data_IF_821520683702
#
_entry.id   IF_821520683702
#
_cell.length_a   1.000
_cell.length_b   1.000
_cell.length_c   1.000
_cell.angle_alpha   90.00
_cell.angle_beta   90.00
_cell.angle_gamma   90.00
#
_symmetry.space_group_name_H-M   'P 1'
#
loop_
_entity.id
_entity.type
_entity.pdbx_description
1 polymer ?
#
# COMPACT_ATOMS: atom_id res chain seq x y z
N UNK A 1 -96.25 -23.06 -15.33
CA UNK A 1 -94.81 -23.39 -14.51
C UNK A 1 -93.69 -23.09 -15.41
N UNK A 2 -92.99 -21.63 -14.98
CA UNK A 2 -91.76 -21.47 -15.36
C UNK A 2 -90.65 -21.98 -15.01
N UNK A 3 -89.28 -22.35 -15.97
CA UNK A 3 -88.31 -23.21 -15.50
C UNK A 3 -87.07 -22.03 -14.73
N UNK A 4 -86.70 -22.10 -13.82
CA UNK A 4 -85.39 -22.03 -13.35
C UNK A 4 -84.55 -21.89 -13.28
N UNK A 5 -83.72 -21.21 -14.48
CA UNK A 5 -82.05 -21.47 -14.15
C UNK A 5 -81.08 -21.07 -13.70
N UNK A 6 -80.67 -22.12 -12.76
CA UNK A 6 -79.72 -22.09 -12.10
C UNK A 6 -78.08 -21.79 -11.85
N UNK A 7 -77.71 -20.86 -11.81
CA UNK A 7 -76.11 -20.25 -12.61
C UNK A 7 -75.47 -20.04 -10.80
N UNK A 8 -74.79 -21.30 -12.03
CA UNK A 8 -73.52 -22.01 -10.59
C UNK A 8 -72.29 -21.06 -11.21
N UNK A 9 -72.05 -20.05 -10.40
CA UNK A 9 -70.64 -19.15 -10.32
C UNK A 9 -69.28 -19.64 -9.85
N UNK A 10 -68.59 -20.21 -10.60
CA UNK A 10 -67.52 -21.05 -9.88
C UNK A 10 -66.44 -19.97 -9.52
N UNK A 11 -66.04 -19.79 -8.09
CA UNK A 11 -64.89 -18.83 -7.77
C UNK A 11 -63.92 -19.33 -7.89
N UNK A 12 -62.77 -19.40 -8.90
CA UNK A 12 -61.67 -19.55 -9.60
C UNK A 12 -60.60 -18.85 -7.88
N UNK A 13 -59.90 -19.36 -7.07
CA UNK A 13 -59.39 -19.37 -6.06
C UNK A 13 -57.83 -18.95 -6.97
N UNK A 14 -57.25 -17.93 -7.67
CA UNK A 14 -55.70 -17.77 -7.93
C UNK A 14 -54.74 -17.87 -6.43
N UNK A 15 -54.48 -18.87 -5.86
CA UNK A 15 -53.60 -18.57 -5.24
C UNK A 15 -52.15 -18.27 -5.54
N UNK A 16 -51.65 -17.15 -5.94
CA UNK A 16 -50.38 -16.46 -6.04
C UNK A 16 -49.47 -16.84 -4.91
N UNK A 17 -48.97 -18.25 -5.40
CA UNK A 17 -47.87 -18.76 -4.14
C UNK A 17 -46.59 -17.68 -5.05
N UNK A 18 -46.54 -16.83 -3.70
CA UNK A 18 -45.03 -15.73 -3.63
C UNK A 18 -43.95 -16.48 -3.23
N UNK A 19 -43.05 -17.74 -4.53
CA UNK A 19 -42.02 -18.29 -4.43
C UNK A 19 -40.66 -16.96 -4.19
N UNK A 20 -40.43 -16.50 -2.46
CA UNK A 20 -39.54 -15.47 -1.84
C UNK A 20 -38.06 -16.65 -2.28
N UNK A 21 -37.86 -16.25 -3.90
CA UNK A 21 -36.16 -16.28 -4.12
C UNK A 21 -35.50 -16.54 -2.63
N UNK A 22 -34.82 -17.54 -2.22
CA UNK A 22 -34.01 -17.07 -1.31
C UNK A 22 -32.81 -16.60 -2.33
N UNK A 23 -32.12 -15.34 -2.12
CA UNK A 23 -31.36 -14.46 -2.13
C UNK A 23 -30.06 -15.16 -2.13
N UNK A 24 -29.25 -15.17 -3.33
CA UNK A 24 -27.82 -15.86 -3.04
C UNK A 24 -27.33 -15.22 -1.90
N UNK A 25 -26.37 -15.35 -0.86
CA UNK A 25 -25.70 -14.31 -0.05
C UNK A 25 -24.96 -13.36 -0.38
N UNK A 26 -23.69 -13.97 -1.34
CA UNK A 26 -23.15 -13.16 -2.49
C UNK A 26 -23.73 -11.87 -2.40
N UNK A 27 -25.03 -11.74 -3.56
CA UNK A 27 -25.74 -10.39 -3.92
C UNK A 27 -26.15 -9.72 -3.14
N UNK A 28 -26.13 -10.51 -1.32
CA UNK A 28 -26.61 -9.66 -0.64
C UNK A 28 -25.64 -8.84 -0.01
N UNK A 29 -24.78 -9.56 0.27
CA UNK A 29 -23.44 -8.73 0.51
C UNK A 29 -22.96 -7.77 -0.22
N UNK A 30 -22.98 -7.35 -1.83
CA UNK A 30 -22.86 -6.53 -2.56
C UNK A 30 -24.03 -5.36 -2.19
N UNK A 31 -25.42 -6.17 -2.39
CA UNK A 31 -26.20 -4.88 -1.62
C UNK A 31 -26.16 -4.35 -0.82
N UNK A 32 -25.55 -4.88 0.39
CA UNK A 32 -25.53 -4.40 1.65
C UNK A 32 -23.99 -3.19 1.49
N UNK A 33 -23.61 -3.90 0.69
CA UNK A 33 -21.99 -2.56 0.47
C UNK A 33 -22.27 -1.31 -0.17
N UNK A 34 -23.08 -1.92 -1.22
CA UNK A 34 -23.96 -0.42 -1.93
C UNK A 34 -24.45 0.69 -1.28
N UNK A 35 -25.62 -0.42 -0.07
CA UNK A 35 -26.33 0.59 0.56
C UNK A 35 -25.51 1.47 1.37
N UNK A 36 -24.03 1.29 2.08
CA UNK A 36 -23.06 1.51 2.91
C UNK A 36 -21.92 2.49 2.14
N UNK A 37 -22.59 2.71 0.76
CA UNK A 37 -21.81 3.12 -0.09
C UNK A 37 -20.01 2.91 0.18
N UNK A 38 -19.99 1.66 0.22
CA UNK A 38 -18.34 1.10 0.20
C UNK A 38 -17.55 1.56 -0.87
N UNK A 39 -17.80 1.56 -1.97
CA UNK A 39 -17.66 1.76 -3.14
C UNK A 39 -17.05 3.27 -3.04
N UNK A 40 -17.77 3.96 -2.65
CA UNK A 40 -16.90 5.76 -2.26
C UNK A 40 -15.95 5.78 -0.75
N UNK A 41 -16.32 4.66 0.11
CA UNK A 41 -15.45 4.78 0.95
C UNK A 41 -14.06 4.94 0.50
N UNK A 42 -13.50 6.31 2.04
CA UNK A 42 -12.03 6.67 1.38
C UNK A 42 -10.95 5.85 1.79
N UNK A 43 -11.39 4.52 2.49
CA UNK A 43 -10.98 3.63 3.37
C UNK A 43 -10.49 2.31 1.61
N UNK A 44 -11.46 2.35 1.04
CA UNK A 44 -11.68 1.55 -0.56
C UNK A 44 -11.16 1.91 -1.66
N UNK A 45 -10.82 3.63 -1.70
CA UNK A 45 -10.02 4.22 -2.79
C UNK A 45 -8.98 4.18 -2.08
N UNK A 46 -8.36 4.48 -1.13
CA UNK A 46 -6.69 4.12 -0.62
C UNK A 46 -6.16 2.50 -1.29
N UNK A 47 -7.26 1.61 -0.69
CA UNK A 47 -6.79 0.05 -0.99
C UNK A 47 -6.62 -0.07 -2.62
N UNK A 48 -7.32 0.92 -3.61
CA UNK A 48 -6.92 0.89 -4.58
C UNK A 48 -6.43 1.80 -5.38
N UNK A 49 -5.54 2.55 -4.79
CA UNK A 49 -4.58 3.97 -5.07
C UNK A 49 -5.35 4.81 -5.88
N UNK A 50 -6.79 5.37 -6.00
CA UNK A 50 -7.52 6.09 -6.33
C UNK A 50 -7.35 7.29 -6.26
N UNK A 51 -7.11 8.24 -6.90
CA UNK A 51 -6.60 9.73 -7.21
C UNK A 51 -7.93 10.46 -7.85
N UNK A 52 -8.24 11.88 -7.58
CA UNK A 52 -9.04 12.48 -8.26
C UNK A 52 -8.31 13.50 -9.16
N UNK A 53 -8.82 13.65 -9.98
CA UNK A 53 -7.91 14.46 -11.17
C UNK A 53 -7.74 16.00 -10.85
N UNK A 54 -7.04 16.79 -10.65
CA UNK A 54 -6.19 18.15 -10.36
C UNK A 54 -7.53 19.08 -11.35
N UNK A 55 -7.89 18.78 -12.59
CA UNK A 55 -8.55 19.76 -13.60
C UNK A 55 -9.66 19.50 -13.55
N UNK A 56 -10.03 18.12 -14.74
CA UNK A 56 -11.19 17.92 -15.52
C UNK A 56 -10.90 16.14 -16.03
N UNK A 57 -11.64 15.31 -15.24
CA UNK A 57 -11.48 14.12 -15.69
C UNK A 57 -12.24 13.39 -14.63
N UNK A 58 -12.38 12.03 -15.11
CA UNK A 58 -12.83 10.95 -13.50
C UNK A 58 -11.83 10.49 -12.59
N UNK A 59 -11.96 10.37 -11.25
CA UNK A 59 -11.56 9.84 -10.88
C UNK A 59 -10.39 7.79 -10.94
N UNK A 60 -9.45 7.66 -11.14
CA UNK A 60 -9.16 6.51 -11.28
C UNK A 60 -7.86 6.35 -10.57
N UNK A 61 -7.60 4.70 -10.41
CA UNK A 61 -6.43 4.15 -9.79
C UNK A 61 -5.06 4.87 -11.18
N UNK A 62 -4.24 4.86 -9.87
CA UNK A 62 -2.90 4.46 -10.31
C UNK A 62 -2.29 3.66 -10.65
N UNK A 63 -2.71 2.49 -10.15
CA UNK A 63 -2.20 1.49 -10.56
C UNK A 63 -2.09 0.94 -11.88
N UNK A 64 -1.17 0.56 -12.45
CA UNK A 64 -1.12 -0.06 -14.35
C UNK A 64 -0.98 -1.40 -14.64
N UNK A 65 -0.80 -2.18 -13.17
CA UNK A 65 -0.79 -3.73 -13.52
C UNK A 65 -2.46 -4.55 -13.48
N UNK A 66 -2.00 -4.44 -14.49
CA UNK A 66 -3.92 -5.19 -15.51
C UNK A 66 -4.71 -6.62 -14.02
N UNK A 67 -3.14 -7.18 -13.45
CA UNK A 67 -3.59 -8.27 -12.49
C UNK A 67 -3.97 -7.68 -10.84
N UNK A 68 -3.97 -6.64 -10.76
CA UNK A 68 -4.01 -5.87 -9.50
C UNK A 68 -6.07 -5.47 -9.14
N UNK A 69 -6.88 -5.32 -10.12
CA UNK A 69 -7.80 -5.67 -10.17
C UNK A 69 -8.72 -6.28 -10.67
N UNK A 70 -9.78 -7.12 -10.10
CA UNK A 70 -10.42 -8.24 -9.89
C UNK A 70 -11.95 -7.91 -11.12
N UNK A 71 -11.97 -6.84 -11.14
CA UNK A 71 -12.72 -6.17 -12.58
C UNK A 71 -12.36 -5.75 -13.52
N UNK A 72 -12.61 -5.90 -14.51
CA UNK A 72 -11.72 -5.48 -16.00
C UNK A 72 -12.19 -3.46 -15.85
N UNK A 73 -12.76 -3.57 -15.34
CA UNK A 73 -13.10 -1.49 -15.02
C UNK A 73 -12.86 -1.06 -14.15
N UNK A 74 -12.15 -2.14 -12.84
CA UNK A 74 -11.74 -2.10 -11.47
C UNK A 74 -10.81 -0.72 -11.99
N UNK A 75 -10.00 -0.25 -12.33
CA UNK A 75 -9.26 0.79 -12.41
C UNK A 75 -9.84 2.19 -12.50
N UNK A 76 -11.37 2.22 -13.53
CA UNK A 76 -11.76 3.63 -13.49
C UNK A 76 -13.54 3.55 -13.11
N UNK A 77 -13.74 2.39 -12.27
CA UNK A 77 -14.94 2.17 -11.89
C UNK A 77 -14.33 1.40 -10.39
N UNK A 78 -14.66 2.53 -9.62
CA UNK A 78 -14.38 1.40 -7.53
C UNK A 78 -15.42 0.92 -7.67
N UNK A 79 -16.37 0.73 -7.98
CA UNK A 79 -17.70 0.15 -7.49
C UNK A 79 -17.81 -1.31 -8.45
N UNK A 80 -17.32 -1.09 -9.75
CA UNK A 80 -17.03 -2.39 -10.30
C UNK A 80 -16.24 -3.31 -9.97
N UNK A 81 -15.05 -2.94 -9.69
CA UNK A 81 -13.98 -3.67 -8.05
C UNK A 81 -14.44 -4.09 -7.14
N UNK A 82 -15.26 -3.29 -5.96
CA UNK A 82 -15.71 -3.75 -5.15
C UNK A 82 -17.05 -4.84 -5.24
N UNK A 83 -17.84 -5.11 -6.01
CA UNK A 83 -18.30 -5.76 -6.63
C UNK A 83 -18.14 -7.36 -6.53
N UNK A 84 -17.06 -7.46 -7.92
CA UNK A 84 -16.31 -8.45 -8.22
C UNK A 84 -15.21 -8.52 -7.25
N UNK A 85 -14.31 -7.85 -6.52
CA UNK A 85 -13.74 -8.70 -4.89
C UNK A 85 -14.91 -9.39 -3.99
N UNK A 86 -16.04 -8.57 -3.58
CA UNK A 86 -16.75 -9.70 -3.10
C UNK A 86 -17.07 -11.18 -3.71
N UNK A 87 -17.71 -11.15 -4.58
CA UNK A 87 -17.81 -12.16 -5.56
C UNK A 87 -16.56 -13.58 -5.78
N UNK A 88 -15.57 -12.50 -6.03
CA UNK A 88 -13.70 -13.36 -5.89
C UNK A 88 -13.32 -13.68 -4.67
N UNK A 89 -13.96 -13.48 -3.53
CA UNK A 89 -13.73 -14.18 -2.31
C UNK A 89 -14.33 -15.26 -1.97
N UNK A 90 -15.43 -15.64 -2.10
CA UNK A 90 -16.56 -16.32 -2.36
C UNK A 90 -16.50 -17.88 -3.91
N UNK A 91 -15.87 -17.52 -4.30
CA UNK A 91 -15.92 -18.73 -6.13
C UNK A 91 -14.77 -19.87 -5.51
N UNK A 92 -15.03 -20.85 -5.86
CA UNK A 92 -14.61 -22.02 -5.74
C UNK A 92 -13.26 -21.67 -6.09
N UNK A 93 -11.93 -22.44 -5.76
CA UNK A 93 -10.63 -22.11 -6.17
C UNK A 93 -9.99 -23.05 -7.14
N UNK A 94 -9.70 -22.71 -8.24
CA UNK A 94 -9.12 -23.02 -9.52
C UNK A 94 -7.69 -24.21 -8.69
N UNK A 95 -7.88 -25.28 -9.41
CA UNK A 95 -6.72 -26.11 -8.97
C UNK A 95 -5.24 -25.38 -8.91
N UNK A 96 -4.82 -24.62 -9.86
CA UNK A 96 -3.63 -23.41 -9.69
C UNK A 96 -3.66 -22.77 -8.47
N UNK A 97 -4.72 -22.94 -7.79
CA UNK A 97 -4.50 -22.27 -6.55
C UNK A 97 -4.99 -22.82 -5.41
N UNK A 98 -5.55 -23.94 -5.47
CA UNK A 98 -5.36 -25.24 -4.04
C UNK A 98 -3.71 -25.32 -4.18
N UNK A 99 -2.87 -25.77 -5.31
CA UNK A 99 -1.41 -25.37 -5.92
C UNK A 99 -0.70 -24.42 -5.40
N UNK A 100 -1.14 -22.99 -4.66
CA UNK A 100 -0.76 -22.19 -4.72
C UNK A 100 0.36 -21.67 -6.20
N UNK A 101 0.08 -21.97 -7.48
CA UNK A 101 1.06 -21.77 -8.39
C UNK A 101 0.66 -20.01 -8.55
N UNK A 102 -0.97 -20.26 -8.71
CA UNK A 102 -1.56 -18.72 -8.74
C UNK A 102 -2.43 -18.73 -7.27
N UNK A 103 -2.48 -17.17 -6.78
CA UNK A 103 -3.23 -16.89 -5.93
C UNK A 103 -4.66 -16.73 -6.02
N UNK A 104 -5.29 -17.39 -5.04
CA UNK A 104 -6.74 -16.98 -5.10
C UNK A 104 -7.08 -15.68 -5.00
N UNK A 105 -7.66 -14.80 -5.34
CA UNK A 105 -8.79 -13.68 -4.48
C UNK A 105 -8.23 -12.98 -3.13
N UNK A 106 -8.74 -14.44 -2.32
CA UNK A 106 -9.15 -14.37 -0.79
C UNK A 106 -7.27 -14.44 -0.28
N UNK A 107 -6.40 -15.38 -1.03
CA UNK A 107 -4.98 -14.91 -0.34
C UNK A 107 -4.17 -13.93 -1.00
N UNK A 108 -4.43 -13.59 -2.02
CA UNK A 108 -3.82 -12.34 -3.01
C UNK A 108 -4.31 -11.05 -2.33
N UNK A 109 -5.72 -10.27 -1.68
CA UNK A 109 -5.78 -9.50 -1.07
C UNK A 109 -6.08 -9.45 0.28
N UNK A 110 -5.63 -9.71 0.85
CA UNK A 110 -5.62 -10.10 2.61
C UNK A 110 -5.89 -8.82 3.05
N UNK A 111 -5.72 -7.63 3.02
CA UNK A 111 -6.01 -6.21 3.55
C UNK A 111 -7.66 -5.93 2.75
N UNK A 112 -8.11 -6.20 1.49
CA UNK A 112 -9.55 -5.79 0.88
C UNK A 112 -10.11 -6.70 1.90
N UNK A 113 -9.35 -8.24 2.09
CA UNK A 113 -10.46 -8.74 2.62
C UNK A 113 -10.91 -8.54 4.24
N UNK A 114 -9.89 -8.46 4.99
CA UNK A 114 -9.77 -7.96 6.28
C UNK A 114 -10.82 -6.85 6.81
N UNK A 115 -10.64 -5.62 5.35
CA UNK A 115 -11.40 -4.32 5.83
C UNK A 115 -12.85 -4.83 5.28
N UNK A 116 -13.35 -5.81 4.11
CA UNK A 116 -14.52 -5.70 3.48
C UNK A 116 -15.45 -6.57 4.44
N UNK A 117 -14.67 -7.77 5.50
CA UNK A 117 -15.31 -8.57 6.42
C UNK A 117 -15.63 -7.62 7.56
N UNK A 118 -14.59 -6.76 7.78
CA UNK A 118 -15.08 -5.81 9.08
C UNK A 118 -16.17 -4.99 8.69
N UNK A 119 -17.26 -5.02 7.61
CA UNK A 119 -17.97 -4.16 6.95
C UNK A 119 -18.73 -4.77 7.11
N UNK A 120 -18.64 -6.03 6.56
CA UNK A 120 -20.17 -7.11 6.31
C UNK A 120 -20.31 -7.98 6.75
N UNK A 121 -19.13 -8.58 7.38
CA UNK A 121 -19.39 -9.62 8.42
C UNK A 121 -19.29 -11.02 7.73
N UNK A 122 -18.44 -11.27 6.82
CA UNK A 122 -18.86 -12.58 5.78
C UNK A 122 -18.83 -13.67 6.64
N UNK A 123 -20.14 -14.83 6.29
CA UNK A 123 -20.18 -15.82 7.16
C UNK A 123 -18.74 -17.11 6.20
N UNK A 124 -18.23 -17.14 7.73
CA UNK A 124 -17.18 -18.20 7.05
C UNK A 124 -16.99 -19.42 6.69
N UNK A 125 -18.85 -19.61 6.62
CA UNK A 125 -18.66 -21.13 6.58
C UNK A 125 -19.01 -21.24 4.78
N UNK A 126 -18.74 -20.05 4.33
CA UNK A 126 -19.14 -19.98 2.44
C UNK A 126 -17.73 -19.13 2.15
N UNK A 127 -16.77 -19.35 2.20
CA UNK A 127 -15.59 -19.24 2.12
C UNK A 127 -14.92 -20.14 1.78
N UNK A 128 -13.78 -20.37 0.52
CA UNK A 128 -13.24 -21.41 0.12
C UNK A 128 -12.20 -21.71 1.34
N UNK A 129 -12.15 -22.98 1.44
CA UNK A 129 -11.33 -23.83 2.49
C UNK A 129 -10.05 -23.71 2.21
N UNK A 130 -9.05 -22.42 1.76
CA UNK A 130 -7.93 -22.58 1.52
C UNK A 130 -6.72 -21.78 2.97
N UNK A 131 -5.69 -22.30 3.04
CA UNK A 131 -5.11 -22.11 4.02
C UNK A 131 -4.01 -21.16 3.78
N UNK A 132 -3.71 -20.69 2.50
CA UNK A 132 -3.06 -18.97 1.89
C UNK A 132 -1.87 -19.27 2.76
N UNK A 133 -1.12 -20.45 2.88
CA UNK A 133 0.26 -20.35 3.32
C UNK A 133 1.47 -19.81 2.64
N UNK A 134 1.60 -19.14 1.47
CA UNK A 134 2.37 -18.30 0.95
C UNK A 134 2.19 -16.85 1.98
N UNK A 135 1.25 -16.88 1.91
CA UNK A 135 0.69 -15.40 2.48
C UNK A 135 1.19 -15.02 4.27
N UNK A 136 0.79 -16.58 4.61
CA UNK A 136 0.81 -17.00 5.89
C UNK A 136 2.57 -16.65 6.57
N UNK A 137 3.02 -17.61 5.86
CA UNK A 137 4.18 -17.50 5.99
C UNK A 137 4.95 -16.58 5.76
N UNK A 138 4.68 -15.50 4.35
CA UNK A 138 5.31 -14.26 4.47
C UNK A 138 5.14 -13.21 5.43
N UNK A 139 3.74 -13.03 6.20
CA UNK A 139 3.53 -12.48 7.45
C UNK A 139 3.82 -12.78 8.48
N UNK A 140 3.78 -13.79 8.62
CA UNK A 140 4.79 -14.29 10.11
C UNK A 140 6.17 -14.08 9.96
N UNK A 141 7.01 -14.19 9.01
CA UNK A 141 8.22 -13.71 8.89
C UNK A 141 8.74 -12.67 8.99
N UNK A 142 7.89 -11.54 8.90
CA UNK A 142 8.14 -9.70 8.42
C UNK A 142 7.94 -9.60 10.65
N UNK A 143 6.95 -10.64 11.32
CA UNK A 143 6.16 -10.35 11.88
C UNK A 143 5.96 -8.88 12.62
N UNK A 144 5.61 -7.85 11.48
CA UNK A 144 5.51 -6.55 11.71
C UNK A 144 4.48 -5.92 12.76
N UNK A 145 5.65 -5.13 13.39
CA UNK A 145 4.76 -4.34 15.01
C UNK A 145 4.78 -3.03 15.03
N UNK A 146 5.62 -2.39 14.02
CA UNK A 146 6.01 -1.22 14.15
C UNK A 146 6.35 -0.93 12.71
N UNK A 147 6.50 0.69 12.31
CA UNK A 147 6.63 0.84 11.15
C UNK A 147 7.76 2.48 11.48
N UNK A 148 8.74 2.21 10.76
CA UNK A 148 9.66 3.95 10.19
C UNK A 148 10.00 4.36 9.07
N UNK A 149 9.49 5.58 9.13
CA UNK A 149 10.22 5.99 7.47
C UNK A 149 11.62 6.58 8.05
N UNK A 150 12.23 5.82 6.82
CA UNK A 150 13.96 6.30 6.41
C UNK A 150 14.17 7.14 5.49
N UNK A 151 14.76 8.34 5.79
CA UNK A 151 15.26 9.28 5.02
C UNK A 151 16.72 9.24 4.47
N UNK A 152 17.27 8.58 3.71
CA UNK A 152 18.47 8.98 3.27
C UNK A 152 18.95 10.51 2.59
N UNK A 153 19.96 11.19 3.02
CA UNK A 153 20.22 12.67 2.25
C UNK A 153 20.89 12.39 1.68
N UNK A 154 21.01 13.67 0.75
CA UNK A 154 20.67 14.15 -0.71
C UNK A 154 22.00 13.78 -1.69
N UNK A 155 22.26 12.93 -2.55
CA UNK A 155 23.28 12.38 -3.30
C UNK A 155 23.51 12.95 -4.47
N UNK A 156 24.33 13.65 -4.46
CA UNK A 156 24.83 14.65 -6.29
C UNK A 156 25.11 14.24 -7.19
N UNK A 157 25.72 12.36 -7.29
CA UNK A 157 26.01 11.66 -8.31
C UNK A 157 24.86 11.17 -8.76
N UNK A 158 24.01 10.93 -8.40
CA UNK A 158 22.46 10.84 -8.81
C UNK A 158 21.07 11.03 -8.81
N UNK A 159 21.06 11.81 -10.24
CA UNK A 159 20.03 12.71 -10.73
C UNK A 159 18.65 12.38 -9.51
N UNK A 160 17.92 10.72 -9.52
CA UNK A 160 17.28 10.37 -9.14
C UNK A 160 17.43 10.30 -7.61
N UNK A 161 18.50 10.52 -6.90
CA UNK A 161 18.28 10.90 -5.22
C UNK A 161 19.13 12.07 -4.72
N UNK A 162 19.43 13.37 -6.45
CA UNK A 162 19.11 14.42 -6.05
C UNK A 162 18.89 15.01 -4.29
N UNK A 163 17.02 14.72 -4.55
CA UNK A 163 16.37 15.47 -3.61
C UNK A 163 16.39 14.59 -2.40
N UNK A 164 17.38 13.63 -1.98
CA UNK A 164 17.20 12.75 -0.96
C UNK A 164 16.06 11.26 -1.31
N UNK A 165 16.32 10.50 -0.42
CA UNK A 165 15.26 9.20 -0.62
C UNK A 165 14.82 8.98 0.69
N UNK A 166 12.94 8.04 0.25
CA UNK A 166 12.54 7.55 0.96
C UNK A 166 12.46 6.06 0.92
N UNK A 167 12.31 5.36 2.19
CA UNK A 167 12.32 4.17 2.37
C UNK A 167 11.38 3.84 3.47
N UNK A 168 10.25 3.00 3.66
CA UNK A 168 9.64 2.50 5.01
C UNK A 168 10.28 1.41 5.43
N UNK A 169 10.75 1.26 6.94
CA UNK A 169 11.02 -0.04 7.78
C UNK A 169 10.07 -0.52 8.44
N UNK A 170 9.79 -1.40 8.09
CA UNK A 170 8.49 -2.60 8.94
C UNK A 170 10.00 -3.20 10.02
N UNK A 171 9.56 -2.70 11.03
CA UNK A 171 9.85 -3.20 12.41
C UNK A 171 9.56 -4.70 12.98
N UNK A 172 10.34 -5.75 12.95
CA UNK A 172 9.78 -6.85 13.83
C UNK A 172 9.53 -7.14 15.54
N UNK A 173 8.71 -7.41 16.28
CA UNK A 173 9.10 -7.95 17.72
C UNK A 173 9.11 -8.42 17.76
N UNK A 174 10.29 -9.42 17.47
CA UNK A 174 11.80 -9.99 17.59
C UNK A 174 12.84 -9.50 18.75
N UNK A 175 12.65 -9.42 19.83
CA UNK A 175 13.68 -8.32 20.73
C UNK A 175 15.09 -9.31 20.75
N UNK A 176 15.18 -10.21 20.38
CA UNK A 176 16.85 -10.73 19.66
C UNK A 176 17.13 -10.69 18.42
N UNK A 177 16.29 -10.50 17.19
CA UNK A 177 16.76 -9.96 16.13
C UNK A 177 17.36 -8.69 16.12
N UNK A 178 18.74 -8.40 15.35
CA UNK A 178 19.00 -6.68 15.18
C UNK A 178 18.17 -6.17 14.62
N UNK A 179 18.03 -4.90 14.77
CA UNK A 179 17.24 -4.18 13.92
C UNK A 179 17.66 -3.41 12.37
N UNK A 180 19.04 -4.44 12.09
CA UNK A 180 19.60 -4.33 10.74
C UNK A 180 19.11 -5.13 10.31
N UNK A 181 18.67 -6.71 10.24
CA UNK A 181 17.76 -7.72 9.75
C UNK A 181 16.00 -7.51 9.53
N UNK A 182 15.41 -6.38 10.04
CA UNK A 182 14.29 -5.78 9.43
C UNK A 182 14.59 -5.67 8.37
N UNK A 183 12.67 -5.30 7.55
CA UNK A 183 12.68 -5.52 6.34
C UNK A 183 12.34 -4.26 5.87
N UNK A 184 12.92 -3.59 4.98
CA UNK A 184 13.11 -1.91 3.94
C UNK A 184 12.02 -2.44 3.07
N UNK A 185 10.98 -1.57 3.49
CA UNK A 185 10.12 -1.75 1.67
C UNK A 185 10.59 0.25 1.00
N UNK A 186 11.04 -0.08 -0.50
CA UNK A 186 11.36 0.85 -1.09
C UNK A 186 10.20 0.78 -2.54
N UNK A 187 10.31 1.98 -2.90
CA UNK A 187 9.43 1.58 -4.18
C UNK A 187 10.81 2.49 -4.91
N UNK A 188 10.53 2.04 -6.72
CA UNK A 188 11.70 2.30 -7.60
C UNK A 188 11.59 2.21 -8.85
N UNK A 189 11.54 2.85 -10.00
CA UNK A 189 11.66 2.66 -11.16
C UNK A 189 12.24 0.72 -11.52
N UNK A 190 11.67 0.19 -12.25
CA UNK A 190 12.36 -0.73 -12.67
C UNK A 190 12.58 -0.39 -14.10
N UNK A 191 14.15 -0.48 -14.06
CA UNK A 191 15.31 -0.13 -15.27
C UNK A 191 15.60 -0.86 -15.93
N UNK A 192 15.76 -1.44 -17.14
CA UNK A 192 16.89 -2.24 -17.90
C UNK A 192 18.44 -1.52 -17.20
N UNK A 193 19.12 -2.72 -17.10
CA UNK A 193 20.66 -2.52 -16.79
C UNK A 193 21.53 -1.67 -18.07
N UNK A 194 20.66 -1.64 -19.21
CA UNK A 194 21.25 -1.46 -20.63
C UNK A 194 20.91 -0.19 -20.96
N UNK A 195 20.14 0.47 -20.03
CA UNK A 195 19.59 1.74 -19.75
C UNK A 195 20.55 2.88 -19.98
N UNK A 196 21.28 4.05 -21.10
CA UNK A 196 22.09 5.01 -20.60
C UNK A 196 21.58 6.30 -19.93
N UNK A 197 22.61 6.55 -18.70
CA UNK A 197 22.09 7.62 -17.52
C UNK A 197 21.09 9.01 -18.31
N UNK A 198 21.53 9.28 -19.52
CA UNK A 198 20.33 10.27 -19.89
C UNK A 198 19.40 9.72 -20.15
N UNK A 199 18.86 8.30 -21.11
CA UNK A 199 18.33 7.93 -21.32
C UNK A 199 17.17 7.77 -19.58
N UNK A 200 17.89 6.92 -18.64
CA UNK A 200 17.38 7.03 -17.43
C UNK A 200 16.49 8.29 -17.01
N UNK A 201 17.18 9.22 -17.33
CA UNK A 201 16.90 11.12 -16.56
C UNK A 201 16.28 11.28 -17.39
N UNK A 202 15.53 11.15 -18.63
CA UNK A 202 14.80 11.16 -19.81
C UNK A 202 13.35 10.70 -19.46
N UNK A 203 13.55 9.02 -19.67
CA UNK A 203 12.82 8.72 -19.29
C UNK A 203 11.74 8.66 -17.66
N UNK A 204 12.91 8.77 -16.77
CA UNK A 204 12.49 9.25 -15.23
C UNK A 204 11.85 10.12 -15.10
N UNK A 205 12.03 11.01 -15.77
CA UNK A 205 11.26 12.72 -15.86
C UNK A 205 10.23 12.75 -16.45
N UNK A 206 9.70 12.03 -17.31
CA UNK A 206 8.58 11.87 -18.55
C UNK A 206 7.75 10.50 -17.78
N UNK A 207 8.09 9.74 -16.98
CA UNK A 207 6.93 9.19 -16.36
C UNK A 207 7.47 7.33 -16.99
N UNK A 208 8.53 7.14 -17.78
CA UNK A 208 8.63 6.20 -18.50
C UNK A 208 9.24 4.57 -18.30
N UNK A 209 9.23 4.39 -16.74
CA UNK A 209 9.49 3.53 -15.98
C UNK A 209 8.12 2.59 -15.29
N UNK A 210 8.19 1.41 -15.20
CA UNK A 210 7.09 0.80 -14.08
C UNK A 210 7.93 1.39 -12.25
N UNK A 211 7.10 1.54 -11.81
CA UNK A 211 7.65 1.75 -10.91
C UNK A 211 7.11 0.51 -9.85
N UNK A 212 7.42 -0.08 -9.03
CA UNK A 212 6.95 -0.87 -8.20
C UNK A 212 7.74 -1.11 -6.69
N UNK A 213 7.06 -1.69 -5.84
CA UNK A 213 7.53 -1.84 -4.64
C UNK A 213 7.93 -3.29 -4.05
N UNK A 214 9.21 -2.92 -3.64
CA UNK A 214 9.89 -4.42 -3.19
C UNK A 214 10.67 -4.28 -1.89
N UNK A 215 10.59 -5.52 -1.12
CA UNK A 215 10.80 -5.68 -0.26
C UNK A 215 12.05 -6.36 0.19
N UNK A 216 13.05 -5.64 1.15
CA UNK A 216 14.60 -6.17 0.95
C UNK A 216 14.80 -6.68 2.64
N UNK A 217 15.67 -6.47 2.79
CA UNK A 217 16.37 -6.84 4.51
C UNK A 217 17.28 -5.63 4.43
N UNK A 218 17.07 -5.05 5.03
CA UNK A 218 17.09 -3.65 5.73
C UNK A 218 18.90 -3.01 5.53
N UNK A 219 19.57 -4.24 6.16
CA UNK A 219 21.52 -4.07 6.10
C UNK A 219 21.34 -3.93 4.55
N UNK A 220 20.81 -4.52 3.50
CA UNK A 220 20.95 -4.11 2.09
C UNK A 220 20.90 -2.56 1.75
N UNK A 221 20.00 -2.05 2.25
CA UNK A 221 19.69 -0.43 2.40
C UNK A 221 21.00 0.59 2.90
N UNK A 222 21.06 -0.30 3.73
CA UNK A 222 22.38 0.58 5.04
C UNK A 222 23.30 0.38 3.91
N UNK A 223 24.12 -0.39 3.72
CA UNK A 223 25.37 -1.02 2.42
C UNK A 223 25.09 0.13 1.49
N UNK A 224 23.99 -0.12 0.96
CA UNK A 224 23.90 1.10 -0.29
C UNK A 224 24.08 2.48 -0.09
N UNK A 225 23.16 3.02 1.13
CA UNK A 225 22.84 4.29 1.06
C UNK A 225 24.10 5.04 2.13
N UNK A 226 24.36 4.33 3.45
CA UNK A 226 25.00 4.96 4.39
C UNK A 226 26.53 4.57 3.95
N UNK A 227 26.70 3.26 3.81
CA UNK A 227 28.14 2.79 3.54
C UNK A 227 28.73 2.83 2.10
N UNK A 228 27.73 2.68 0.70
CA UNK A 228 29.00 2.82 -0.05
C UNK A 228 28.75 4.13 -0.61
N UNK A 229 27.25 4.84 -0.65
CA UNK A 229 26.81 6.38 -1.02
C UNK A 229 27.25 7.46 0.15
N UNK A 230 27.80 6.73 1.32
CA UNK A 230 27.79 7.82 2.10
C UNK A 230 26.83 9.03 2.70
N UNK A 231 25.94 8.71 2.72
CA UNK A 231 24.74 9.25 2.78
C UNK A 231 24.26 9.17 4.30
N UNK A 232 23.67 10.36 5.16
CA UNK A 232 23.21 10.26 6.18
C UNK A 232 21.81 9.14 6.06
N UNK A 233 21.15 8.28 7.24
CA UNK A 233 20.04 8.11 7.75
C UNK A 233 19.62 8.52 8.84
N UNK A 234 18.33 9.02 8.17
CA UNK A 234 17.51 9.65 9.27
C UNK A 234 16.01 8.26 9.56
N UNK A 235 15.76 7.90 10.74
CA UNK A 235 14.81 7.21 11.28
C UNK A 235 13.47 7.98 11.77
N UNK A 236 12.76 8.09 11.34
CA UNK A 236 11.61 8.40 11.94
C UNK A 236 10.45 6.94 12.34
N UNK A 237 10.37 6.62 13.72
CA UNK A 237 9.40 5.91 13.88
C UNK A 237 7.98 6.25 14.13
N UNK A 238 7.00 6.11 13.78
CA UNK A 238 5.52 6.34 13.21
C UNK A 238 4.83 6.00 14.83
N UNK A 239 4.05 6.45 14.96
CA UNK A 239 2.87 6.16 15.69
C UNK A 239 2.23 5.11 15.58
N UNK A 240 2.12 4.33 15.00
CA UNK A 240 1.06 3.08 14.46
C UNK A 240 1.06 2.32 15.82
N UNK A 241 0.26 1.41 15.83
CA UNK A 241 -0.05 0.09 16.64
C UNK A 241 0.28 -1.19 15.30
N UNK A 242 -0.03 -2.29 16.49
CA UNK A 242 0.48 -3.77 15.47
C UNK A 242 -0.03 -3.83 14.53
N UNK A 243 -1.65 -3.41 14.74
CA UNK A 243 -2.49 -3.59 13.90
C UNK A 243 -2.56 -2.70 12.85
N UNK A 244 -2.20 -2.00 12.90
CA UNK A 244 -2.06 -0.91 11.92
C UNK A 244 -0.99 -1.24 10.88
N UNK A 245 0.33 -1.70 12.06
CA UNK A 245 1.66 -1.99 10.46
C UNK A 245 1.25 -3.58 10.25
N UNK A 246 0.40 -4.19 10.65
CA UNK A 246 -0.25 -5.52 9.78
C UNK A 246 -0.97 -5.17 8.72
N UNK A 247 -1.64 -3.63 8.58
CA UNK A 247 -2.54 -3.74 7.83
C UNK A 247 -1.53 -2.84 6.57
N UNK A 248 -0.49 -2.17 6.80
CA UNK A 248 0.30 -2.01 5.92
C UNK A 248 0.93 -2.93 5.10
N UNK A 249 1.66 -3.70 6.10
CA UNK A 249 2.33 -4.71 5.66
C UNK A 249 1.53 -5.98 4.54
N UNK A 250 -0.06 -6.06 5.01
CA UNK A 250 -0.96 -6.68 4.42
C UNK A 250 -1.23 -6.41 2.86
N UNK A 251 -1.26 -4.87 2.80
CA UNK A 251 -1.55 -4.15 1.77
C UNK A 251 0.04 -4.09 0.90
N UNK A 252 0.80 -4.20 1.17
CA UNK A 252 2.45 -4.39 0.94
C UNK A 252 2.16 -5.37 -0.09
N UNK A 253 1.69 -6.84 0.49
CA UNK A 253 1.29 -8.02 -0.25
C UNK A 253 0.67 -7.79 -1.42
N UNK A 254 -0.21 -7.03 -1.50
CA UNK A 254 -1.14 -7.30 -2.57
C UNK A 254 -0.95 -5.97 -3.80
N UNK A 255 -0.01 -5.05 -3.25
CA UNK A 255 1.42 -4.66 -4.52
C UNK A 255 1.86 -5.17 -4.90
N UNK A 256 2.04 -6.55 -4.46
CA UNK A 256 3.31 -7.66 -4.91
C UNK A 256 3.58 -8.12 -6.67
N UNK A 257 1.62 -8.10 -7.36
CA UNK A 257 1.85 -8.13 -8.91
C UNK A 257 1.50 -7.14 -9.83
N UNK A 258 1.86 -6.32 -8.90
CA UNK A 258 1.26 -4.46 -9.86
C UNK A 258 2.52 -3.51 -10.00
N UNK A 259 2.18 -2.92 -11.45
CA UNK A 259 3.02 -1.54 -11.08
C UNK A 259 2.28 -0.38 -11.34
N UNK A 260 3.21 1.08 -11.41
CA UNK A 260 2.52 2.25 -11.36
C UNK A 260 3.53 3.42 -12.82
N UNK A 261 3.17 4.10 -13.19
CA UNK A 261 4.06 4.87 -13.65
C UNK A 261 4.88 5.50 -13.19
N UNK A 262 6.20 5.79 -13.17
CA UNK A 262 7.13 6.27 -12.51
C UNK A 262 7.31 7.52 -12.71
N UNK A 263 7.10 8.96 -12.20
CA UNK A 263 7.48 9.98 -12.42
C UNK A 263 8.79 10.93 -11.63
N UNK A 264 9.37 11.48 -11.79
CA UNK A 264 10.90 11.82 -10.70
C UNK A 264 10.35 12.88 -9.58
N UNK A 265 8.92 13.55 -10.87
CA UNK A 265 9.01 14.92 -9.56
C UNK A 265 7.52 14.77 -9.28
N UNK A 266 6.42 13.88 -9.94
CA UNK A 266 5.06 13.61 -9.15
C UNK A 266 5.29 11.63 -8.82
N UNK A 267 4.26 11.12 -8.43
CA UNK A 267 4.27 9.84 -7.86
C UNK A 267 5.74 8.58 -7.59
N UNK A 268 6.62 9.48 -6.99
CA UNK A 268 7.57 8.81 -6.86
C UNK A 268 7.60 8.36 -5.68
N UNK A 269 8.57 7.64 -5.30
CA UNK A 269 9.51 6.87 -3.95
C UNK A 269 8.43 7.82 -2.77
N UNK A 270 8.44 8.81 -2.65
CA UNK A 270 8.07 9.60 -1.62
C UNK A 270 6.87 9.34 -1.81
N UNK A 271 5.93 9.40 -2.70
CA UNK A 271 4.36 9.62 -2.95
C UNK A 271 3.88 8.12 -2.93
N UNK A 272 3.90 7.40 -3.46
CA UNK A 272 3.53 5.90 -2.88
C UNK A 272 3.90 5.74 -1.61
N UNK A 273 5.19 5.72 -0.79
CA UNK A 273 5.10 5.56 0.46
C UNK A 273 3.83 6.39 1.23
N UNK A 274 3.88 7.44 0.94
CA UNK A 274 2.53 7.99 1.56
C UNK A 274 1.54 7.30 1.62
N UNK A 275 0.98 7.06 0.67
CA UNK A 275 0.07 6.07 -0.01
C UNK A 275 0.24 5.17 1.33
N UNK A 276 0.71 4.16 1.57
CA UNK A 276 1.35 3.36 2.69
C UNK A 276 0.70 3.41 3.72
N UNK A 277 1.24 4.66 4.65
CA UNK A 277 0.94 5.33 5.60
C UNK A 277 -0.36 5.54 5.78
N UNK A 278 -1.30 6.17 4.58
CA UNK A 278 -2.29 6.20 4.94
C UNK A 278 -3.49 4.75 5.11
N UNK A 279 -3.18 3.75 4.38
CA UNK A 279 -3.39 2.22 4.69
C UNK A 279 -3.28 1.98 6.46
N UNK A 280 -2.63 2.57 7.18
CA UNK A 280 -2.32 2.58 8.85
C UNK A 280 -3.27 3.32 9.64
N UNK A 281 -3.08 4.75 8.79
CA UNK A 281 -4.45 5.59 9.56
C UNK A 281 -4.45 6.59 8.09
N UNK A 282 -5.73 6.33 7.74
CA UNK A 282 -6.63 7.22 6.49
C UNK A 282 -6.80 8.53 6.82
N UNK A 283 -7.06 8.85 7.89
CA UNK A 283 -7.13 10.54 8.57
C UNK A 283 -6.33 11.27 8.33
N UNK A 284 -4.56 10.80 7.69
CA UNK A 284 -3.69 11.48 7.91
C UNK A 284 -3.36 12.36 6.29
N UNK A 285 -3.95 11.49 5.48
CA UNK A 285 -4.63 12.94 4.09
C UNK A 285 -3.33 13.08 3.84
N UNK A 286 -1.84 12.34 4.11
CA UNK A 286 -0.96 13.16 3.78
C UNK A 286 -0.55 13.40 1.69
N UNK A 287 -0.80 12.06 1.02
CA UNK A 287 -1.37 12.35 -0.66
C UNK A 287 -1.64 13.56 -0.82
N UNK A 288 -2.94 14.26 -0.20
CA UNK A 288 -3.84 15.69 -0.49
C UNK A 288 -3.07 16.52 -0.32
N UNK A 289 -1.47 16.77 -0.01
CA UNK A 289 -0.96 17.63 0.01
C UNK A 289 0.06 17.83 -1.40
N UNK A 290 0.29 16.72 -1.68
CA UNK A 290 1.08 16.58 -2.95
C UNK A 290 0.93 16.22 -4.13
N UNK A 291 -0.22 17.28 -4.93
CA UNK A 291 -0.82 17.05 -6.38
C UNK A 291 0.22 17.34 -7.33
N UNK A 292 1.22 18.32 -7.50
CA UNK A 292 1.51 18.97 -8.07
C UNK A 292 3.04 18.16 -8.31
N UNK A 293 4.18 18.59 -7.28
CA UNK A 293 5.10 17.25 -7.05
C UNK A 293 5.59 16.56 -5.41
N UNK A 294 6.09 16.23 -5.83
CA UNK A 294 7.09 15.28 -4.14
C UNK A 294 7.89 14.91 -4.11
N UNK A 295 9.01 16.29 -3.49
CA UNK A 295 10.14 16.23 -2.83
C UNK A 295 10.02 15.42 -1.19
N UNK A 296 11.12 14.53 -1.66
CA UNK A 296 11.52 13.67 -0.51
C UNK A 296 11.64 14.16 0.90
N UNK A 297 12.42 14.62 0.89
CA UNK A 297 12.25 15.95 2.13
C UNK A 297 11.41 16.48 2.51
N UNK A 298 10.40 16.77 1.77
CA UNK A 298 8.62 17.41 1.84
C UNK A 298 7.92 16.83 2.53
N UNK A 299 8.17 15.63 1.96
CA UNK A 299 7.20 14.04 3.17
C UNK A 299 7.07 13.87 4.26
N UNK A 300 9.29 14.07 4.06
CA UNK A 300 9.70 14.10 6.03
C UNK A 300 9.22 15.34 6.93
N UNK A 301 9.22 16.33 5.81
CA UNK A 301 8.77 17.77 6.98
C UNK A 301 6.93 17.43 7.00
N UNK A 302 6.36 16.93 6.34
CA UNK A 302 4.81 16.83 6.67
C UNK A 302 4.55 16.33 7.80
N UNK A 303 5.16 14.85 7.92
CA UNK A 303 5.24 13.93 8.93
C UNK A 303 5.42 14.34 9.85
N UNK A 304 6.70 15.03 10.20
CA UNK A 304 7.26 15.66 11.26
C UNK A 304 6.17 16.96 11.73
N UNK A 305 5.40 17.60 10.83
CA UNK A 305 4.02 18.13 11.18
C UNK A 305 2.62 17.63 11.77
N UNK A 306 2.54 16.80 11.48
CA UNK A 306 1.60 15.54 11.89
C UNK A 306 1.55 15.48 13.59
N UNK A 307 1.04 16.07 14.24
CA UNK A 307 1.21 16.01 15.90
C UNK A 307 0.62 14.46 16.44
N UNK A 308 1.65 14.52 17.09
CA UNK A 308 1.79 12.98 17.21
C UNK A 308 1.79 11.73 16.57
N UNK A 309 2.47 11.77 15.59
CA UNK A 309 2.55 10.96 14.50
C UNK A 309 3.96 10.10 14.43
N UNK A 310 5.27 11.27 14.70
CA UNK A 310 6.54 10.46 15.15
C UNK A 310 6.32 10.42 16.71
N UNK A 311 6.94 8.85 16.88
CA UNK A 311 7.27 8.78 18.75
C UNK A 311 8.25 9.22 18.50
N UNK A 312 9.78 8.78 17.89
CA UNK A 312 10.95 8.94 18.07
C UNK A 312 12.30 8.64 16.76
N UNK A 313 13.04 10.02 16.85
CA UNK A 313 13.73 10.11 15.65
C UNK A 313 14.80 9.41 16.11
N UNK A 314 15.80 9.04 15.48
CA UNK A 314 17.36 8.10 15.00
C UNK A 314 18.40 8.55 13.84
N UNK A 315 19.27 8.86 14.12
CA UNK A 315 20.27 9.52 13.55
C UNK A 315 21.32 8.43 13.37
N UNK A 316 22.04 7.78 11.77
CA UNK A 316 22.70 7.31 11.61
C UNK A 316 23.93 7.99 10.49
N UNK A 317 25.04 8.44 11.01
CA UNK A 317 25.60 8.83 10.36
C UNK A 317 26.63 8.43 9.45
N UNK A 318 26.72 8.61 8.18
CA UNK A 318 27.40 8.28 7.35
C UNK A 318 28.97 8.25 7.92
N UNK A 319 29.75 7.14 7.11
CA UNK A 319 31.45 6.94 7.14
C UNK A 319 32.41 8.58 6.83
N UNK A 320 31.36 9.86 6.23
CA UNK A 320 31.55 10.75 5.63
C UNK A 320 31.88 11.53 6.75
N UNK A 321 30.41 11.97 7.34
CA UNK A 321 29.83 12.47 8.34
C UNK A 321 30.93 12.31 9.67
N UNK A 322 31.14 10.87 10.10
CA UNK A 322 31.79 10.67 10.88
C UNK A 322 33.38 11.12 11.23
N UNK A 323 34.00 10.92 9.98
CA UNK A 323 35.15 11.45 9.46
C UNK A 323 35.42 13.29 9.33
N UNK A 324 34.31 13.95 8.77
CA UNK A 324 34.31 15.50 9.13
C UNK A 324 34.06 15.80 10.69
N UNK A 325 33.18 14.91 11.45
CA UNK A 325 33.36 15.44 12.82
C UNK A 325 34.33 15.06 13.82
N UNK A 326 34.89 14.19 13.74
CA UNK A 326 36.56 13.94 13.75
C UNK A 326 37.61 14.43 13.36
N UNK A 327 37.72 15.18 12.46
CA UNK A 327 38.70 16.59 11.80
C UNK A 327 37.97 17.50 12.73
N UNK A 328 36.93 17.92 12.50
CA UNK A 328 36.36 19.23 13.36
C UNK A 328 36.80 19.40 14.57
N UNK A 329 36.85 18.04 15.80
CA UNK A 329 37.45 18.22 16.61
C UNK A 329 38.73 18.02 16.71
N UNK A 330 39.98 17.57 15.98
CA UNK A 330 41.15 17.50 16.11
C UNK A 330 41.35 19.07 15.70
N UNK A 331 40.96 19.92 15.07
CA UNK A 331 41.32 21.48 14.73
C UNK A 331 40.89 22.37 15.53
N UNK A 332 39.94 21.88 16.43
CA UNK A 332 39.43 22.92 17.83
C UNK A 332 40.12 22.54 18.95
N UNK A 333 40.78 21.22 18.90
CA UNK A 333 41.94 21.01 19.85
C UNK A 333 43.14 21.43 19.90
N UNK A 334 43.41 21.64 18.28
CA UNK A 334 44.72 22.74 18.09
C UNK A 334 44.43 24.10 18.41
N UNK A 335 43.20 24.37 17.76
CA UNK A 335 43.07 26.17 18.38
C UNK A 335 43.01 26.67 19.75
N UNK A 336 42.75 25.44 21.07
CA UNK A 336 42.93 25.45 22.12
C UNK A 336 44.02 25.45 22.45
N UNK A 337 44.93 24.62 21.86
CA UNK A 337 46.70 23.85 21.81
C UNK A 337 47.58 25.88 21.90
N UNK A 338 46.66 26.34 20.89
CA UNK A 338 47.28 27.88 20.63
C UNK A 338 46.99 28.72 21.44
N UNK A 339 45.65 28.60 22.04
CA UNK A 339 45.35 29.95 22.90
C UNK A 339 46.18 29.77 24.02
N UNK A 340 46.25 28.86 24.16
CA UNK A 340 46.87 28.36 26.01
C UNK A 340 48.56 28.49 26.10
N UNK A 341 49.08 29.17 24.90
CA UNK A 341 50.54 29.31 24.78
C UNK A 341 50.69 30.65 24.38
#
# INVERSE_FOLDING_TARGET
MKPISLFIIVFILSSSFVFSEEKNPIQLYQEIALSKKLDLNRYWRLLLHYRDPIFFGKSKSEADGNEFFLSPNGKTDPKAELLETISSFFREPLPEEIEETKLHPFCKYPERFRWLDSQLNFDRGLLPKLNCERYKNWIEALNPTSIKLIFASFYLNNPASLFGHNLLKIGSGESSKSEILDYAVNFAANNSPDDSALVYTIKGVMGGYPGVFSIFPYYYKINEYNDMESRDLWEYELNFDEEQSKRITAHIWELGSTHFDYFFFDENCSYQLLSLLEIGNPELKLRDRFNLYTIPSDTVKLILEQEGLVRKKSYRPSLSSKMNQKLFYLEKKKDIGYRNI
#
